data_IF_859194543569
#
_entry.id   IF_859194543569
#
_cell.length_a   1.000
_cell.length_b   1.000
_cell.length_c   1.000
_cell.angle_alpha   90.00
_cell.angle_beta   90.00
_cell.angle_gamma   90.00
#
_symmetry.space_group_name_H-M   'P 1'
#
loop_
_entity.id
_entity.type
_entity.pdbx_description
1 polymer ?
#
# COMPACT_ATOMS: atom_id res chain seq x y z
N UNK A 1 4.35 27.58 26.45
CA UNK A 1 3.62 27.62 25.13
C UNK A 1 4.44 26.06 24.77
N UNK A 2 4.40 24.97 25.03
CA UNK A 2 4.90 23.79 24.43
C UNK A 2 4.75 23.95 22.81
N UNK A 3 5.90 23.70 21.85
CA UNK A 3 5.69 23.57 20.50
C UNK A 3 4.50 22.35 20.14
N UNK A 4 3.68 22.61 19.36
CA UNK A 4 2.26 22.40 19.19
C UNK A 4 3.07 20.62 18.17
N UNK A 5 3.07 19.60 18.44
CA UNK A 5 3.13 18.44 17.93
C UNK A 5 2.39 18.30 17.03
N UNK A 6 3.10 18.95 15.50
CA UNK A 6 1.86 18.99 14.74
C UNK A 6 1.09 17.24 14.14
N UNK A 7 -0.36 17.39 14.80
CA UNK A 7 -0.63 16.03 14.74
C UNK A 7 -1.09 15.61 13.47
N UNK A 8 -0.86 16.19 12.24
CA UNK A 8 -0.20 15.79 10.72
C UNK A 8 0.95 14.38 11.13
N UNK A 9 1.85 14.76 11.36
CA UNK A 9 2.93 14.09 12.03
C UNK A 9 3.21 12.81 12.51
N UNK A 10 1.60 12.38 12.97
CA UNK A 10 1.51 11.26 13.99
C UNK A 10 1.94 9.78 13.33
N UNK A 11 2.63 8.94 13.72
CA UNK A 11 3.15 7.82 12.92
C UNK A 11 1.65 6.90 12.72
N UNK A 12 0.80 6.79 13.36
CA UNK A 12 -0.63 6.45 13.05
C UNK A 12 -1.36 7.36 11.72
N UNK A 13 -1.13 8.38 11.86
CA UNK A 13 -1.73 9.39 10.45
C UNK A 13 -0.93 8.15 9.19
N UNK A 14 0.19 8.26 9.17
CA UNK A 14 0.97 7.72 8.42
C UNK A 14 0.98 6.80 7.49
N UNK A 15 0.49 5.67 8.81
CA UNK A 15 0.01 4.02 8.30
C UNK A 15 -1.09 4.11 8.35
N UNK A 16 -1.98 4.39 8.67
CA UNK A 16 -3.55 5.39 7.90
C UNK A 16 -3.78 5.76 6.35
N UNK A 17 -2.63 5.96 5.86
CA UNK A 17 -2.43 6.69 4.81
C UNK A 17 -1.89 5.78 4.13
N UNK A 18 -1.03 4.87 4.68
CA UNK A 18 -0.13 4.05 3.40
C UNK A 18 -0.61 2.79 3.58
N UNK A 19 -1.40 2.51 4.81
CA UNK A 19 -2.16 0.70 4.46
C UNK A 19 -3.90 1.30 4.34
N UNK A 20 -4.26 2.09 4.31
CA UNK A 20 -6.51 2.64 4.27
C UNK A 20 -6.50 3.12 3.53
N UNK A 21 -5.67 4.48 2.72
CA UNK A 21 -5.79 5.52 1.81
C UNK A 21 -5.43 5.16 0.35
N UNK A 22 -4.01 5.66 0.44
CA UNK A 22 -3.02 5.86 -0.90
C UNK A 22 -2.10 4.61 -1.07
N UNK A 23 -2.18 3.22 -0.47
CA UNK A 23 -1.34 2.72 -0.61
C UNK A 23 0.14 3.06 -0.63
N UNK A 24 0.95 2.74 -1.89
CA UNK A 24 2.24 2.48 -2.29
C UNK A 24 2.22 4.29 -2.70
N UNK A 25 1.60 5.24 -2.57
CA UNK A 25 1.78 6.63 -2.83
C UNK A 25 2.01 7.05 -1.04
N UNK A 26 1.36 6.49 -0.15
CA UNK A 26 2.14 6.78 1.19
C UNK A 26 3.65 6.84 1.47
N UNK A 27 4.21 6.43 0.66
CA UNK A 27 5.54 6.30 0.33
C UNK A 27 6.18 7.42 0.82
N UNK A 28 6.28 8.24 -0.39
CA UNK A 28 6.36 9.84 -0.35
C UNK A 28 6.43 10.49 0.84
N UNK A 29 5.31 10.24 1.48
CA UNK A 29 5.05 10.39 2.73
C UNK A 29 5.60 10.28 3.66
N UNK A 30 5.95 9.27 4.08
CA UNK A 30 6.74 7.96 4.89
C UNK A 30 8.11 9.27 4.80
N UNK A 31 8.92 8.99 4.00
CA UNK A 31 10.21 10.10 3.52
C UNK A 31 10.60 11.02 4.11
N UNK A 32 8.97 11.86 3.90
CA UNK A 32 9.56 13.66 4.40
C UNK A 32 9.01 13.75 5.78
N UNK A 33 8.85 12.55 6.55
CA UNK A 33 8.32 12.63 8.10
C UNK A 33 10.06 12.33 8.81
N UNK A 34 10.63 12.79 9.50
CA UNK A 34 11.93 13.22 10.38
C UNK A 34 11.92 12.35 11.62
N UNK A 35 10.38 11.72 12.17
CA UNK A 35 10.32 10.67 13.10
C UNK A 35 10.49 9.33 12.61
N UNK A 36 10.89 9.10 11.50
CA UNK A 36 10.81 7.73 11.16
C UNK A 36 12.82 6.85 11.18
N UNK A 37 13.16 6.45 11.63
CA UNK A 37 14.62 5.94 11.52
C UNK A 37 14.53 5.51 9.99
N UNK A 38 16.02 5.20 9.75
CA UNK A 38 16.07 4.30 8.23
C UNK A 38 15.66 3.70 7.97
N UNK A 39 16.10 2.54 8.67
CA UNK A 39 15.22 0.96 9.18
C UNK A 39 13.95 0.79 8.93
N UNK A 40 12.77 1.52 9.44
CA UNK A 40 11.19 1.32 9.58
C UNK A 40 11.29 2.05 8.32
N UNK A 41 11.73 2.99 7.59
CA UNK A 41 11.52 3.43 6.15
C UNK A 41 11.86 2.26 4.87
N UNK A 42 12.83 1.77 5.44
CA UNK A 42 13.11 -0.07 4.26
C UNK A 42 12.09 -1.00 4.87
N UNK A 43 11.75 -1.14 5.87
CA UNK A 43 11.22 -1.94 6.31
C UNK A 43 9.30 -1.83 5.80
N UNK A 44 9.28 -0.46 5.39
CA UNK A 44 7.85 -0.41 5.12
C UNK A 44 7.37 -0.50 3.88
N UNK A 45 8.55 0.31 3.21
CA UNK A 45 8.70 0.20 1.52
C UNK A 45 8.44 -1.84 1.16
N UNK A 46 9.27 -2.42 2.11
CA UNK A 46 9.73 -3.69 1.79
C UNK A 46 7.86 -4.49 1.97
N UNK A 47 7.43 -4.50 2.89
CA UNK A 47 6.09 -4.46 3.18
C UNK A 47 4.94 -4.36 1.90
N UNK A 48 4.72 -3.15 1.64
CA UNK A 48 3.71 -2.18 1.02
C UNK A 48 4.24 -3.31 -0.52
N UNK A 49 5.48 -3.23 -0.75
CA UNK A 49 5.95 -4.02 -2.13
C UNK A 49 5.54 -5.01 -2.19
N UNK A 50 5.94 -6.12 -1.06
CA UNK A 50 5.04 -7.75 -1.21
C UNK A 50 3.27 -7.45 -1.02
N UNK A 51 3.05 -6.67 -0.35
CA UNK A 51 1.64 -6.67 -0.08
C UNK A 51 0.58 -6.14 -1.64
N UNK A 52 1.67 -5.13 -2.30
CA UNK A 52 1.37 -5.01 -4.04
C UNK A 52 1.04 -6.17 -4.32
N UNK A 53 2.37 -6.94 -4.45
CA UNK A 53 2.73 -8.02 -5.79
C UNK A 53 1.79 -9.39 -5.50
N UNK A 54 1.23 -9.39 -3.96
CA UNK A 54 0.53 -10.30 -3.83
C UNK A 54 -1.22 -10.12 -4.18
N UNK A 55 -1.42 -9.16 -4.17
CA UNK A 55 -2.79 -8.61 -4.54
C UNK A 55 -2.34 -8.54 -6.05
N UNK A 56 -1.90 -8.17 -6.43
CA UNK A 56 -1.74 -8.16 -7.95
C UNK A 56 -1.43 -9.59 -8.87
N UNK A 57 -0.99 -10.50 -7.92
CA UNK A 57 -0.96 -11.82 -7.84
C UNK A 57 -2.59 -12.80 -8.07
N UNK A 58 -2.95 -12.74 -7.04
CA UNK A 58 -4.52 -12.24 -6.80
C UNK A 58 -5.71 -12.30 -7.97
N UNK A 59 -4.94 -10.68 -8.14
CA UNK A 59 -6.15 -10.18 -9.18
C UNK A 59 -5.90 -10.52 -10.25
N UNK A 60 -4.82 -10.81 -11.05
CA UNK A 60 -4.34 -11.46 -12.23
C UNK A 60 -5.05 -13.28 -12.49
N UNK A 61 -4.79 -13.79 -11.54
CA UNK A 61 -5.33 -15.27 -10.81
C UNK A 61 -6.91 -15.23 -11.95
N UNK A 62 -7.75 -13.88 -10.89
CA UNK A 62 -8.92 -13.69 -10.84
C UNK A 62 -9.40 -13.52 -12.41
N UNK A 63 -9.11 -12.46 -12.94
CA UNK A 63 -8.87 -12.12 -14.37
C UNK A 63 -8.61 -13.19 -15.91
N UNK A 64 -7.82 -14.13 -14.88
CA UNK A 64 -7.92 -15.38 -15.98
C UNK A 64 -8.78 -16.36 -15.71
N UNK A 65 -8.90 -16.35 -15.10
CA UNK A 65 -10.20 -17.28 -14.34
C UNK A 65 -11.41 -16.91 -15.27
N UNK A 66 -11.92 -15.63 -14.81
CA UNK A 66 -13.30 -15.13 -15.09
C UNK A 66 -12.62 -14.99 -16.82
N UNK A 67 -11.83 -14.68 -17.88
CA UNK A 67 -11.58 -14.79 -18.80
C UNK A 67 -11.66 -16.12 -19.85
N UNK A 68 -11.32 -17.22 -19.05
CA UNK A 68 -11.26 -18.57 -19.35
C UNK A 68 -12.88 -18.74 -19.13
N UNK A 69 -14.26 -18.40 -18.11
CA UNK A 69 -15.64 -19.05 -17.93
C UNK A 69 -16.28 -18.18 -19.18
N UNK A 70 -15.62 -17.06 -19.86
CA UNK A 70 -16.16 -16.00 -20.62
C UNK A 70 -16.32 -16.86 -21.73
N UNK A 71 -14.66 -16.82 -22.31
CA UNK A 71 -14.61 -17.98 -23.44
C UNK A 71 -14.56 -19.22 -23.80
N UNK A 72 -15.15 -20.15 -22.72
CA UNK A 72 -15.77 -20.98 -22.86
C UNK A 72 -17.86 -20.83 -23.43
N UNK A 73 -17.96 -19.59 -22.40
CA UNK A 73 -19.76 -19.56 -22.87
C UNK A 73 -19.66 -19.12 -24.27
N UNK A 74 -18.89 -17.89 -25.01
CA UNK A 74 -18.91 -17.73 -26.37
C UNK A 74 -18.88 -18.89 -27.02
N UNK A 75 -18.08 -19.97 -26.70
CA UNK A 75 -18.39 -21.57 -27.78
C UNK A 75 -20.09 -22.15 -27.68
N UNK A 76 -20.42 -22.12 -26.92
CA UNK A 76 -21.64 -22.78 -26.97
C UNK A 76 -22.60 -22.23 -28.01
#
# INVERSE_FOLDING_TARGET
MEPESRWFYSVWSVLLALFVVLGPFGLPLLWRSPRFSRAAKVLLTALTAVYTLVLLRETLQAVRLARAMLASVGQM
#
